data_IF_485217565229
#
_entry.id   IF_485217565229
#
_cell.length_a   1.000
_cell.length_b   1.000
_cell.length_c   1.000
_cell.angle_alpha   90.00
_cell.angle_beta   90.00
_cell.angle_gamma   90.00
#
_symmetry.space_group_name_H-M   'P 1'
#
loop_
_entity.id
_entity.type
_entity.pdbx_description
1 polymer ?
#
# COMPACT_ATOMS: atom_id res chain seq x y z
N UNK A 1 -5.74 -14.86 8.77
CA UNK A 1 -6.38 -14.35 8.16
C UNK A 1 -6.56 -13.18 8.98
N UNK A 2 -6.29 -11.49 7.96
CA UNK A 2 -5.88 -10.25 8.56
C UNK A 2 -7.65 -9.75 9.35
N UNK A 3 -7.24 -9.24 10.74
CA UNK A 3 -9.08 -8.59 10.95
C UNK A 3 -8.87 -7.20 10.63
N UNK A 4 -9.58 -6.31 10.19
CA UNK A 4 -9.20 -4.51 10.55
C UNK A 4 -10.09 -4.33 11.29
N UNK A 5 -10.05 -3.31 11.96
CA UNK A 5 -10.50 -2.39 12.76
C UNK A 5 -10.99 -1.45 13.10
N UNK A 6 -11.88 -1.26 12.56
CA UNK A 6 -12.71 1.06 12.62
C UNK A 6 -12.93 0.71 14.03
N UNK A 7 -11.77 1.58 14.36
CA UNK A 7 -12.19 2.53 15.57
C UNK A 7 -13.06 3.98 15.51
N UNK A 8 -13.93 4.35 16.00
CA UNK A 8 -14.59 5.76 16.19
C UNK A 8 -14.30 6.23 17.52
N UNK A 9 -14.13 7.37 17.91
CA UNK A 9 -13.28 8.45 19.05
C UNK A 9 -14.01 9.30 18.96
N UNK A 10 -15.03 9.72 19.99
CA UNK A 10 -16.15 11.02 20.05
C UNK A 10 -15.72 11.82 21.29
N UNK A 11 -15.38 13.06 21.14
CA UNK A 11 -14.96 13.70 22.52
C UNK A 11 -13.57 13.19 23.34
N UNK A 12 -12.83 12.47 22.45
CA UNK A 12 -11.72 11.57 23.45
C UNK A 12 -11.95 10.43 24.30
N UNK A 13 -13.14 9.70 23.82
CA UNK A 13 -13.79 8.48 24.54
C UNK A 13 -14.21 7.64 23.06
N UNK A 14 -13.94 6.32 23.09
CA UNK A 14 -14.30 5.21 22.11
C UNK A 14 -15.88 5.32 21.80
N UNK A 15 -16.30 5.78 20.76
CA UNK A 15 -17.61 5.84 20.71
C UNK A 15 -18.00 4.45 20.21
N UNK A 16 -17.62 4.23 19.49
CA UNK A 16 -17.88 2.32 18.23
C UNK A 16 -16.48 1.70 17.85
N UNK A 17 -16.53 0.82 17.60
CA UNK A 17 -15.45 -0.56 17.24
C UNK A 17 -16.16 -1.40 16.44
N UNK A 18 -15.67 -1.54 14.86
CA UNK A 18 -16.33 -2.25 14.22
C UNK A 18 -15.13 -3.63 13.51
N UNK A 19 -15.51 -4.25 13.34
CA UNK A 19 -14.53 -5.18 12.56
C UNK A 19 -14.67 -6.09 11.50
N UNK A 20 -13.89 -6.00 10.29
CA UNK A 20 -13.91 -6.67 9.05
C UNK A 20 -13.16 -7.51 8.87
N UNK A 21 -13.33 -8.40 7.70
CA UNK A 21 -12.58 -9.38 7.04
C UNK A 21 -11.53 -8.72 5.95
N UNK A 22 -12.31 -7.73 5.36
CA UNK A 22 -11.65 -7.10 4.37
C UNK A 22 -11.24 -5.37 4.48
N UNK A 23 -10.67 -5.04 4.28
CA UNK A 23 -10.11 -3.57 4.84
C UNK A 23 -11.13 -2.68 3.69
N UNK A 24 -11.60 -3.27 2.34
CA UNK A 24 -12.26 -2.53 1.56
C UNK A 24 -13.76 -2.49 2.25
N UNK A 25 -14.45 -3.29 3.51
CA UNK A 25 -15.53 -2.95 3.72
C UNK A 25 -15.15 -1.88 4.72
N UNK A 26 -14.54 -1.75 5.85
CA UNK A 26 -13.60 -1.31 7.10
C UNK A 26 -13.82 0.40 6.04
N UNK A 27 -12.90 0.58 4.57
CA UNK A 27 -12.93 1.69 4.28
C UNK A 27 -14.51 2.27 3.71
N UNK A 28 -15.36 1.47 3.28
CA UNK A 28 -16.79 1.87 2.47
C UNK A 28 -17.25 2.70 4.39
N UNK A 29 -17.62 2.07 5.53
CA UNK A 29 -18.22 2.25 6.33
C UNK A 29 -17.15 3.64 7.42
N UNK A 30 -16.02 3.57 7.11
CA UNK A 30 -15.36 4.92 7.54
C UNK A 30 -15.96 6.10 6.34
N UNK A 31 -15.97 6.28 4.92
CA UNK A 31 -16.74 6.95 4.53
C UNK A 31 -17.87 7.41 4.88
N UNK A 32 -18.65 6.19 4.88
CA UNK A 32 -20.27 6.83 5.57
C UNK A 32 -20.00 7.51 6.63
N UNK A 33 -19.33 7.09 7.55
CA UNK A 33 -19.04 8.13 8.88
C UNK A 33 -18.34 9.09 8.41
N UNK A 34 -18.00 9.39 7.66
CA UNK A 34 -17.01 11.24 7.23
C UNK A 34 -18.67 12.49 7.13
N UNK A 35 -19.35 12.06 6.72
CA UNK A 35 -20.85 12.72 6.70
C UNK A 35 -21.39 12.98 7.77
N UNK A 36 -21.12 12.57 8.84
CA UNK A 36 -21.44 12.46 10.19
C UNK A 36 -20.15 12.66 11.37
N UNK A 37 -19.56 12.94 11.02
CA UNK A 37 -18.35 13.23 11.87
C UNK A 37 -17.89 14.65 12.03
N UNK A 38 -17.76 14.79 13.54
CA UNK A 38 -17.55 16.48 13.70
C UNK A 38 -15.80 16.37 13.97
N UNK A 39 -14.83 16.67 13.00
CA UNK A 39 -13.53 16.06 12.61
C UNK A 39 -12.86 17.04 13.87
N UNK A 40 -13.52 18.13 14.33
CA UNK A 40 -12.80 18.71 15.12
C UNK A 40 -12.49 17.87 16.77
N UNK A 41 -14.02 17.44 17.17
CA UNK A 41 -13.78 16.38 18.34
C UNK A 41 -13.75 15.07 18.15
N UNK A 42 -13.68 14.59 17.13
CA UNK A 42 -14.29 13.45 16.62
C UNK A 42 -12.74 12.42 16.08
N UNK A 43 -13.06 11.27 15.71
CA UNK A 43 -11.73 11.19 14.92
C UNK A 43 -11.84 9.55 14.83
N UNK A 44 -11.76 8.94 13.56
CA UNK A 44 -11.82 7.49 13.26
C UNK A 44 -10.65 7.39 12.64
N UNK A 45 -10.57 5.58 13.23
CA UNK A 45 -9.04 4.88 12.66
C UNK A 45 -9.03 3.50 12.19
N UNK A 46 -8.75 3.03 11.20
CA UNK A 46 -8.77 1.62 10.80
C UNK A 46 -7.33 0.92 11.16
N UNK A 47 -7.48 -0.34 11.74
CA UNK A 47 -6.05 -0.59 12.52
C UNK A 47 -6.17 -2.09 11.31
N UNK A 48 -4.90 -2.57 11.21
CA UNK A 48 -4.92 -4.18 10.98
C UNK A 48 -3.95 -4.70 11.84
N UNK A 49 -3.75 -6.23 11.84
CA UNK A 49 -2.79 -6.96 12.57
C UNK A 49 -1.25 -6.11 12.89
N UNK A 50 -1.03 -5.16 11.75
CA UNK A 50 0.32 -4.66 11.78
C UNK A 50 0.23 -3.42 12.24
N UNK A 51 -0.75 -2.72 12.73
CA UNK A 51 -1.09 -1.44 12.94
C UNK A 51 -2.27 -0.76 12.50
N UNK A 52 -1.92 0.68 12.25
CA UNK A 52 -2.84 1.77 11.79
C UNK A 52 -2.84 1.59 10.19
N UNK A 53 -3.68 1.59 9.77
CA UNK A 53 -3.88 2.20 8.16
C UNK A 53 -4.41 2.69 7.49
N UNK A 54 -5.40 3.57 8.55
CA UNK A 54 -5.79 4.78 7.98
C UNK A 54 -6.76 5.58 9.86
N UNK A 55 -6.68 6.96 9.12
CA UNK A 55 -6.94 7.63 10.02
C UNK A 55 -7.49 9.43 9.46
N UNK A 56 -8.56 9.74 10.22
CA UNK A 56 -9.63 11.16 9.95
C UNK A 56 -9.64 11.57 11.65
N UNK A 57 -9.86 13.00 11.70
CA UNK A 57 -10.21 13.47 12.68
C UNK A 57 -9.09 13.84 13.41
N UNK A 58 -9.48 14.59 14.47
CA UNK A 58 -8.52 16.38 15.17
C UNK A 58 -7.25 15.25 16.04
N UNK A 59 -6.36 16.04 14.91
CA UNK A 59 -4.96 16.28 15.76
C UNK A 59 -4.30 14.72 16.52
N UNK A 60 -3.97 13.98 15.15
CA UNK A 60 -2.62 13.84 16.00
C UNK A 60 -2.01 13.16 17.24
N UNK A 61 -2.53 12.02 17.79
CA UNK A 61 -2.08 11.60 18.83
C UNK A 61 -0.66 11.28 19.06
N UNK A 62 0.25 12.79 19.25
CA UNK A 62 1.46 12.72 19.68
C UNK A 62 1.77 11.57 20.31
N UNK A 63 1.73 9.97 20.71
CA UNK A 63 2.81 9.44 21.21
C UNK A 63 1.50 8.17 21.05
N UNK A 64 2.72 7.74 20.03
CA UNK A 64 2.86 6.11 19.91
C UNK A 64 3.02 5.64 18.66
N UNK A 65 3.97 5.71 18.07
CA UNK A 65 4.63 5.16 16.54
C UNK A 65 3.58 5.94 15.12
N UNK A 66 4.49 7.19 15.12
CA UNK A 66 4.19 7.28 13.53
C UNK A 66 5.06 6.58 12.77
N UNK A 67 4.85 5.48 12.85
CA UNK A 67 5.12 4.53 11.11
C UNK A 67 4.26 4.78 10.18
N UNK A 68 4.90 5.86 9.78
CA UNK A 68 4.96 6.46 8.14
C UNK A 68 4.69 5.16 7.90
N UNK A 69 3.19 4.75 7.48
CA UNK A 69 2.98 3.80 6.24
C UNK A 69 4.04 3.59 5.47
N UNK A 70 4.81 2.73 5.41
CA UNK A 70 5.89 2.39 4.06
C UNK A 70 4.98 1.69 3.11
N UNK A 71 3.81 2.38 2.24
CA UNK A 71 2.58 2.22 1.85
C UNK A 71 2.43 2.68 0.62
N UNK A 72 3.55 2.21 -0.54
CA UNK A 72 3.08 3.16 -1.36
C UNK A 72 2.64 2.30 -2.53
N UNK A 73 1.31 2.91 -2.76
CA UNK A 73 0.40 2.53 -3.51
C UNK A 73 0.53 2.84 -4.79
N UNK A 74 0.58 2.04 -6.03
CA UNK A 74 0.29 2.29 -7.80
C UNK A 74 -0.27 2.01 -8.29
N UNK A 75 -0.67 2.66 -9.55
CA UNK A 75 -2.03 2.10 -10.47
C UNK A 75 -1.27 1.67 -11.62
N UNK A 76 -1.84 0.53 -12.05
CA UNK A 76 -1.32 -0.05 -13.05
C UNK A 76 -1.98 -0.68 -14.15
N UNK A 77 -2.10 -1.24 -15.30
CA UNK A 77 -1.77 -1.64 -16.44
C UNK A 77 -1.40 -3.23 -16.15
N UNK A 78 -2.23 -4.36 -15.14
CA UNK A 78 -1.64 -6.11 -15.52
C UNK A 78 -1.31 -6.79 -16.71
N UNK A 79 -2.49 -6.51 -17.82
CA UNK A 79 -2.47 -6.83 -19.33
C UNK A 79 -2.24 -5.88 -20.27
N UNK A 80 -1.31 -5.02 -19.88
CA UNK A 80 -0.62 -4.64 -20.91
C UNK A 80 0.32 -5.65 -22.07
N UNK A 81 0.28 -5.27 -22.66
CA UNK A 81 1.21 -6.38 -24.11
C UNK A 81 2.44 -6.28 -24.00
N UNK A 82 2.88 -5.41 -22.92
CA UNK A 82 4.55 -5.19 -22.80
C UNK A 82 4.60 -5.99 -21.11
N UNK A 83 3.82 -6.56 -20.65
CA UNK A 83 3.80 -6.52 -19.09
C UNK A 83 3.13 -5.79 -18.07
N UNK A 84 3.49 -6.00 -16.97
CA UNK A 84 2.79 -5.41 -15.58
C UNK A 84 3.56 -3.46 -16.01
N UNK A 85 2.27 -2.64 -16.31
CA UNK A 85 2.85 -1.22 -16.69
C UNK A 85 2.13 -0.30 -15.57
N UNK A 86 3.24 0.30 -15.31
CA UNK A 86 2.56 1.12 -14.07
C UNK A 86 1.48 2.72 -14.95
N UNK A 87 0.74 3.13 -14.64
CA UNK A 87 -0.06 3.89 -15.06
C UNK A 87 -0.38 4.96 -14.74
N UNK A 88 0.28 6.49 -15.08
CA UNK A 88 0.40 7.89 -14.65
C UNK A 88 0.14 8.59 -15.91
N UNK A 89 -0.38 9.85 -15.97
CA UNK A 89 -0.61 10.75 -16.04
C UNK A 89 0.54 11.46 -17.01
N UNK A 90 1.40 11.50 -16.52
CA UNK A 90 3.23 12.13 -17.00
C UNK A 90 4.14 11.04 -16.88
N UNK A 91 4.04 10.58 -15.57
CA UNK A 91 5.00 9.40 -15.06
C UNK A 91 4.54 8.15 -14.19
N UNK A 92 5.03 6.86 -13.70
CA UNK A 92 4.81 6.50 -13.20
C UNK A 92 4.68 7.00 -11.31
N UNK A 93 3.47 6.88 -10.92
CA UNK A 93 3.53 7.53 -9.57
C UNK A 93 3.16 6.65 -8.94
N UNK A 94 4.02 6.60 -7.99
CA UNK A 94 3.44 6.22 -6.38
C UNK A 94 2.88 7.00 -5.72
N UNK A 95 1.70 6.62 -5.22
CA UNK A 95 0.87 6.96 -3.60
C UNK A 95 1.06 6.57 -2.56
N UNK A 96 1.93 8.11 -1.60
CA UNK A 96 1.55 7.60 0.16
C UNK A 96 0.10 7.61 0.44
N UNK A 97 -0.39 7.91 -0.29
CA UNK A 97 -2.19 8.39 0.55
C UNK A 97 -3.13 7.48 -0.41
N UNK A 98 -3.85 6.85 0.42
CA UNK A 98 -4.92 6.07 -0.18
C UNK A 98 -5.92 6.54 -1.32
N UNK A 99 -6.21 7.60 -0.64
CA UNK A 99 -7.57 8.90 -1.31
C UNK A 99 -7.52 8.75 -2.33
N UNK A 100 -6.12 10.17 -1.89
CA UNK A 100 -5.22 9.93 -3.31
C UNK A 100 -5.04 9.10 -4.53
N UNK A 101 -4.66 8.44 -4.07
CA UNK A 101 -4.44 7.01 -5.36
C UNK A 101 -5.84 6.55 -5.64
N UNK A 102 -7.14 6.65 -5.02
CA UNK A 102 -8.41 6.27 -5.65
C UNK A 102 -9.31 7.39 -6.48
N UNK A 103 -8.53 8.49 -6.22
CA UNK A 103 -8.80 9.48 -6.97
C UNK A 103 -8.81 9.62 -8.24
N UNK A 104 -7.36 9.17 -8.12
CA UNK A 104 -6.31 9.42 -9.71
C UNK A 104 -7.03 8.03 -10.05
N UNK A 105 -6.79 6.95 -9.60
CA UNK A 105 -7.53 5.92 -10.11
C UNK A 105 -9.12 5.63 -10.96
N UNK A 106 -9.61 6.11 -10.29
CA UNK A 106 -10.69 7.04 -11.08
C UNK A 106 -10.96 7.52 -12.30
N UNK A 107 -10.20 8.40 -12.31
CA UNK A 107 -9.93 9.27 -13.40
C UNK A 107 -9.40 8.38 -14.85
N UNK A 108 -8.31 7.54 -14.12
CA UNK A 108 -7.64 7.01 -15.28
C UNK A 108 -8.61 5.65 -15.86
N UNK A 109 -9.51 5.51 -15.07
CA UNK A 109 -10.57 4.15 -15.40
C UNK A 109 -11.84 4.65 -16.29
N UNK A 110 -11.51 6.16 -16.13
CA UNK A 110 -12.47 6.98 -17.48
C UNK A 110 -12.01 7.02 -19.01
N UNK A 111 -10.59 7.22 -18.71
CA UNK A 111 -9.86 7.25 -19.82
C UNK A 111 -8.99 6.12 -20.32
N UNK A 112 -8.98 4.89 -19.30
CA UNK A 112 -8.16 3.85 -20.28
C UNK A 112 -9.20 2.59 -20.19
N UNK A 113 -10.05 2.71 -18.90
CA UNK A 113 -11.15 1.64 -19.00
C UNK A 113 -10.52 0.60 -17.26
N UNK A 114 -11.87 0.02 -17.04
CA UNK A 114 -11.83 -0.71 -15.77
C UNK A 114 -10.49 -2.09 -15.88
N UNK A 115 -9.66 -2.35 -16.82
CA UNK A 115 -8.99 -3.26 -16.47
C UNK A 115 -7.29 -2.52 -15.67
N UNK A 116 -7.59 -1.28 -15.51
CA UNK A 116 -6.29 -0.62 -14.72
C UNK A 116 -6.93 -0.79 -13.24
N UNK A 117 -5.93 -1.26 -12.67
CA UNK A 117 -5.79 -1.48 -11.06
C UNK A 117 -4.83 -1.20 -9.75
N UNK A 118 -5.31 -1.04 -8.77
CA UNK A 118 -4.33 -0.38 -7.61
C UNK A 118 -3.88 -1.35 -6.90
N UNK A 119 -2.24 -1.34 -6.88
CA UNK A 119 -1.17 -2.55 -6.18
C UNK A 119 -0.84 -1.82 -4.99
N UNK A 120 -0.82 -2.49 -4.08
CA UNK A 120 0.24 -1.75 -3.13
C UNK A 120 1.60 -2.57 -3.12
N UNK A 121 2.27 -1.35 -3.39
CA UNK A 121 3.90 -2.32 -3.53
C UNK A 121 5.15 -2.77 -2.29
N UNK A 122 5.10 -4.04 -2.38
CA UNK A 122 6.20 -4.37 -1.23
C UNK A 122 7.16 -4.53 -1.53
N UNK A 123 8.58 -4.21 -1.24
CA UNK A 123 9.85 -4.82 -1.28
C UNK A 123 9.90 -5.84 -0.85
N UNK A 124 10.53 -6.81 -1.75
CA UNK A 124 10.81 -8.51 -1.55
C UNK A 124 11.97 -8.69 -0.38
N UNK A 125 11.38 -8.61 0.88
CA UNK A 125 12.19 -9.02 1.57
C UNK A 125 13.33 -10.40 1.94
N UNK A 126 12.02 -11.53 1.67
CA UNK A 126 12.14 -12.82 2.03
C UNK A 126 12.78 -13.70 0.99
N UNK A 127 12.61 -13.12 -0.13
CA UNK A 127 12.89 -14.12 -1.55
C UNK A 127 14.68 -14.29 -1.69
N UNK A 128 15.08 -15.12 -1.40
CA UNK A 128 16.17 -15.24 -1.26
C UNK A 128 16.90 -16.17 -2.62
N UNK A 129 17.62 -15.94 -3.62
CA UNK A 129 17.87 -16.92 -4.33
C UNK A 129 19.81 -17.31 -4.16
N UNK A 130 20.05 -18.58 -4.70
CA UNK A 130 21.32 -19.41 -4.79
C UNK A 130 22.43 -18.18 -5.52
N UNK A 131 23.53 -17.92 -4.95
CA UNK A 131 24.84 -17.00 -6.00
C UNK A 131 24.63 -17.94 -7.11
N UNK A 132 24.97 -19.01 -7.24
CA UNK A 132 25.27 -19.85 -8.52
C UNK A 132 24.64 -19.77 -9.56
N UNK A 133 22.96 -19.71 -8.94
CA UNK A 133 22.15 -19.63 -10.40
C UNK A 133 21.65 -18.41 -10.66
N UNK A 134 22.75 -16.87 -10.15
CA UNK A 134 22.62 -15.57 -10.92
C UNK A 134 24.03 -16.03 -11.75
N UNK A 135 25.23 -16.34 -11.48
CA UNK A 135 26.20 -16.57 -11.86
C UNK A 135 26.34 -17.15 -13.51
N UNK A 136 25.18 -18.19 -13.24
CA UNK A 136 25.05 -19.47 -14.24
C UNK A 136 24.15 -18.41 -15.26
N UNK A 137 23.12 -17.73 -14.63
CA UNK A 137 22.44 -16.78 -15.90
C UNK A 137 23.53 -15.63 -16.45
N UNK A 138 24.33 -14.84 -15.64
CA UNK A 138 25.17 -13.88 -16.03
C UNK A 138 26.22 -14.39 -17.04
N UNK A 139 26.38 -15.46 -16.68
CA UNK A 139 27.46 -15.90 -18.08
C UNK A 139 27.10 -16.29 -19.17
N UNK A 140 25.57 -16.94 -19.10
CA UNK A 140 24.83 -17.09 -20.20
C UNK A 140 24.44 -15.73 -21.31
N UNK A 141 24.15 -14.38 -20.14
CA UNK A 141 24.00 -13.19 -20.95
C UNK A 141 25.14 -12.49 -21.50
N UNK A 142 26.58 -13.41 -21.22
CA UNK A 142 28.02 -12.47 -21.34
C UNK A 142 28.23 -11.36 -20.84
N UNK A 143 27.64 -11.12 -19.74
CA UNK A 143 28.15 -10.39 -18.37
C UNK A 143 29.37 -10.81 -17.10
N UNK A 144 30.09 -10.56 -17.29
CA UNK A 144 31.63 -11.33 -16.51
C UNK A 144 31.66 -10.44 -15.45
N UNK A 145 30.90 -8.88 -15.10
CA UNK A 145 31.47 -7.92 -14.72
C UNK A 145 30.26 -8.03 -13.94
N UNK A 146 29.39 -8.82 -13.35
CA UNK A 146 28.18 -8.46 -12.86
C UNK A 146 28.60 -8.39 -10.94
N UNK A 147 28.37 -7.20 -10.88
CA UNK A 147 28.46 -7.14 -9.45
C UNK A 147 27.65 -7.07 -8.01
N UNK A 148 28.00 -8.28 -7.72
CA UNK A 148 26.78 -9.26 -6.49
C UNK A 148 26.69 -8.39 -5.23
N UNK A 149 27.95 -7.27 -4.64
CA UNK A 149 27.45 -6.58 -3.44
C UNK A 149 26.16 -6.16 -3.99
N UNK A 150 25.45 -5.08 -4.80
CA UNK A 150 24.37 -4.42 -5.13
C UNK A 150 23.46 -5.26 -4.82
N UNK A 151 23.35 -6.44 -4.76
CA UNK A 151 21.80 -7.19 -4.85
C UNK A 151 22.03 -8.29 -3.47
N UNK A 152 22.78 -8.16 -2.68
CA UNK A 152 23.30 -9.27 -1.58
C UNK A 152 22.44 -9.53 -0.49
N UNK A 153 20.94 -8.75 -0.57
CA UNK A 153 20.01 -8.25 -0.27
C UNK A 153 18.85 -9.95 -0.02
N UNK A 154 19.59 -10.03 -1.84
CA UNK A 154 18.40 -11.10 -2.14
C UNK A 154 19.24 -12.57 -2.44
N UNK A 155 20.38 -12.51 -1.75
CA UNK A 155 21.07 -13.80 -2.10
C UNK A 155 21.22 -14.96 -0.83
N UNK A 156 21.19 -15.70 -1.06
CA UNK A 156 21.63 -16.96 0.20
C UNK A 156 22.68 -16.58 0.61
N UNK A 157 22.74 -16.72 2.03
CA UNK A 157 23.82 -16.43 2.65
C UNK A 157 24.49 -17.84 2.62
N UNK A 158 26.04 -18.31 2.32
CA UNK A 158 26.41 -19.60 2.58
C UNK A 158 26.22 -20.18 3.99
#
# INVERSE_FOLDING_TARGET
MDIYVLVTISNGTVADVKFYKHLSEAIYDLNDLLEFLDLDNDSASIFSPRGMVFQIGNKAIKNGYSCRSNETFIIANPLHSLGFLVVGHHEPVGYHNLVKALYHLEKNRKEMGCHIELYQAMPVKNLKVKKESIEEYAAQEGNLDFEYSLISEYLETE
#
